data_IF_960095310416
#
_entry.id   IF_960095310416
#
_cell.length_a   1.000
_cell.length_b   1.000
_cell.length_c   1.000
_cell.angle_alpha   90.00
_cell.angle_beta   90.00
_cell.angle_gamma   90.00
#
_symmetry.space_group_name_H-M   'P 1'
#
loop_
_entity.id
_entity.type
_entity.pdbx_description
1 polymer ?
#
# COMPACT_ATOMS: atom_id res chain seq x y z
N UNK A 1 22.92 -22.84 -8.67
CA UNK A 1 22.34 -21.28 -9.28
C UNK A 1 21.53 -21.02 -8.26
N UNK A 2 21.63 -19.96 -7.31
CA UNK A 2 20.83 -19.36 -5.93
C UNK A 2 20.55 -17.87 -6.48
N UNK A 3 18.93 -18.52 -6.44
CA UNK A 3 17.72 -17.35 -6.40
C UNK A 3 17.68 -16.92 -4.85
N UNK A 4 18.30 -16.13 -4.53
CA UNK A 4 17.60 -15.62 -3.18
C UNK A 4 17.42 -13.90 -2.77
N UNK A 5 16.05 -13.44 -2.30
CA UNK A 5 15.57 -12.08 -2.43
C UNK A 5 16.42 -11.06 -1.57
N UNK A 6 16.82 -9.85 -2.42
CA UNK A 6 17.65 -9.06 -2.12
C UNK A 6 16.98 -8.07 -0.71
N UNK A 7 17.39 -7.85 0.48
CA UNK A 7 17.06 -6.79 0.96
C UNK A 7 18.02 -5.46 0.95
N UNK A 8 17.82 -4.36 0.20
CA UNK A 8 18.11 -3.29 -0.39
C UNK A 8 18.24 -2.11 1.19
N UNK A 9 19.11 -1.41 1.13
CA UNK A 9 19.34 -0.64 2.49
C UNK A 9 20.08 0.57 1.32
N UNK A 10 19.70 2.44 2.07
CA UNK A 10 20.63 3.43 2.08
C UNK A 10 21.89 2.77 1.56
N UNK A 11 22.53 2.18 1.61
CA UNK A 11 24.41 1.55 1.35
C UNK A 11 24.55 0.73 0.53
N UNK A 12 23.57 0.31 0.00
CA UNK A 12 23.58 -0.74 -1.50
C UNK A 12 23.09 -2.16 -0.36
N UNK A 13 23.15 -3.23 -1.83
CA UNK A 13 22.36 -4.47 -1.72
C UNK A 13 23.48 -5.55 -0.11
N UNK A 14 22.81 -5.85 0.10
CA UNK A 14 23.12 -6.95 1.58
C UNK A 14 22.74 -8.40 0.74
N UNK A 15 23.73 -9.15 1.48
CA UNK A 15 24.22 -10.50 0.87
C UNK A 15 22.87 -11.43 1.39
N UNK A 16 22.45 -12.36 0.17
CA UNK A 16 21.42 -13.08 0.05
C UNK A 16 20.88 -14.14 1.36
N UNK A 17 19.78 -14.20 1.92
CA UNK A 17 19.19 -14.77 2.98
C UNK A 17 18.17 -16.14 2.49
N UNK A 18 17.85 -16.60 1.34
CA UNK A 18 17.31 -17.39 0.97
C UNK A 18 17.77 -18.69 -0.46
N UNK A 19 17.64 -19.80 -0.18
CA UNK A 19 18.13 -20.86 -1.28
C UNK A 19 16.96 -21.42 -1.64
N UNK A 20 16.01 -21.04 -2.98
CA UNK A 20 14.99 -21.67 -3.77
C UNK A 20 15.72 -22.72 -4.36
N UNK A 21 15.70 -24.03 -4.33
CA UNK A 21 15.86 -25.17 -5.14
C UNK A 21 14.23 -26.07 -5.72
N UNK A 22 13.70 -25.01 -6.66
CA UNK A 22 13.42 -25.57 -7.80
C UNK A 22 11.72 -26.19 -7.91
N UNK A 23 10.90 -26.16 -6.58
CA UNK A 23 9.78 -26.55 -6.48
C UNK A 23 8.76 -25.67 -5.88
N UNK A 24 7.54 -25.19 -6.92
CA UNK A 24 6.36 -24.76 -6.24
C UNK A 24 6.56 -23.14 -6.55
N UNK A 25 6.35 -22.62 -7.81
CA UNK A 25 5.35 -21.76 -8.61
C UNK A 25 4.02 -21.44 -8.53
N UNK A 26 3.33 -21.57 -7.46
CA UNK A 26 1.65 -21.29 -7.82
C UNK A 26 1.41 -19.37 -7.91
N UNK A 27 1.34 -19.48 -8.77
CA UNK A 27 0.05 -17.74 -8.88
C UNK A 27 -0.74 -17.25 -7.91
N UNK A 28 -0.66 -15.69 -7.15
CA UNK A 28 -1.23 -14.92 -6.97
C UNK A 28 -0.47 -13.60 -5.91
N UNK A 29 0.23 -13.02 -6.47
CA UNK A 29 0.71 -11.48 -6.29
C UNK A 29 1.80 -10.86 -6.38
N UNK A 30 2.48 -10.03 -7.52
CA UNK A 30 4.02 -9.81 -7.35
C UNK A 30 4.54 -9.70 -6.38
N UNK A 31 5.41 -10.48 -6.53
CA UNK A 31 6.97 -10.21 -5.56
C UNK A 31 7.82 -10.92 -4.72
N UNK A 32 6.96 -12.39 -4.27
CA UNK A 32 7.75 -13.22 -3.40
C UNK A 32 7.23 -14.54 -3.26
N UNK A 33 7.92 -16.06 -3.42
CA UNK A 33 6.77 -16.81 -3.44
C UNK A 33 7.41 -17.47 -1.87
N UNK A 34 6.33 -17.07 -0.87
CA UNK A 34 6.14 -17.49 0.82
C UNK A 34 4.99 -18.20 0.44
N UNK A 35 4.82 -19.48 0.10
CA UNK A 35 3.59 -20.39 0.37
C UNK A 35 3.14 -20.98 1.50
N UNK A 36 4.12 -20.88 2.32
CA UNK A 36 3.08 -21.53 3.88
C UNK A 36 4.69 -20.80 4.69
N UNK A 37 4.08 -20.02 6.06
CA UNK A 37 5.00 -19.44 7.00
C UNK A 37 5.54 -20.76 7.96
N UNK A 38 4.56 -21.87 7.84
CA UNK A 38 5.33 -22.85 8.28
C UNK A 38 6.56 -23.27 7.97
N UNK A 39 7.36 -22.23 6.67
CA UNK A 39 8.67 -22.72 6.18
C UNK A 39 9.67 -21.56 6.30
N UNK A 40 9.34 -20.77 6.71
CA UNK A 40 10.21 -19.38 7.42
C UNK A 40 11.34 -20.06 8.43
N UNK A 41 12.95 -19.85 7.88
CA UNK A 41 13.82 -19.96 8.77
C UNK A 41 13.67 -19.56 10.13
N UNK A 42 13.87 -19.55 11.14
CA UNK A 42 14.27 -19.21 12.19
C UNK A 42 14.58 -18.00 12.25
N UNK A 43 13.94 -17.42 13.02
CA UNK A 43 14.12 -15.85 13.70
C UNK A 43 13.76 -14.98 12.22
N UNK A 44 13.01 -15.46 11.27
CA UNK A 44 12.36 -14.72 10.23
C UNK A 44 10.70 -15.22 10.34
N UNK A 45 10.21 -13.33 9.98
CA UNK A 45 9.23 -13.31 10.08
C UNK A 45 8.36 -12.60 8.61
N UNK A 46 6.93 -12.84 8.79
CA UNK A 46 6.29 -12.85 7.24
C UNK A 46 6.89 -10.97 6.93
N UNK A 47 6.98 -10.00 7.94
CA UNK A 47 7.04 -8.59 8.00
C UNK A 47 8.30 -8.39 7.79
N UNK A 48 9.88 -8.98 8.21
CA UNK A 48 10.69 -9.40 7.44
C UNK A 48 10.89 -9.73 5.88
N UNK A 49 10.55 -10.72 5.27
CA UNK A 49 10.15 -11.05 4.39
C UNK A 49 9.27 -9.73 3.08
N UNK A 50 8.35 -9.26 3.71
CA UNK A 50 7.46 -8.32 2.92
C UNK A 50 8.30 -7.08 2.60
N UNK A 51 9.32 -6.92 3.62
CA UNK A 51 9.92 -5.32 3.80
C UNK A 51 10.73 -5.11 2.21
N UNK A 52 10.91 -4.07 1.69
CA UNK A 52 10.96 -3.51 0.39
C UNK A 52 9.96 -3.85 -0.52
N UNK A 53 8.90 -5.31 -0.27
CA UNK A 53 8.10 -5.36 -1.58
C UNK A 53 7.71 -3.92 -1.81
N UNK A 54 7.25 -3.75 -3.51
CA UNK A 54 6.45 -2.61 -4.09
C UNK A 54 5.10 -3.43 -4.14
N UNK A 55 3.88 -2.79 -3.90
CA UNK A 55 2.65 -3.41 -4.26
C UNK A 55 1.61 -2.01 -4.96
N UNK A 56 1.34 -2.60 -6.44
CA UNK A 56 0.50 -1.33 -6.96
C UNK A 56 -1.19 -1.57 -6.82
N UNK A 57 -1.76 -0.66 -6.94
CA UNK A 57 -3.16 -0.46 -6.53
C UNK A 57 -4.08 0.63 -7.63
N UNK A 58 -5.27 -0.05 -7.96
CA UNK A 58 -6.50 1.01 -8.71
C UNK A 58 -7.74 0.43 -8.23
N UNK A 59 -8.10 1.49 -7.17
CA UNK A 59 -8.78 1.55 -6.13
C UNK A 59 -9.98 2.52 -5.95
N UNK A 60 -11.21 1.92 -6.22
CA UNK A 60 -12.28 2.85 -6.33
C UNK A 60 -12.45 3.92 -4.62
N UNK A 61 -12.44 5.06 -4.91
CA UNK A 61 -12.76 6.24 -4.20
C UNK A 61 -14.19 6.05 -3.65
N UNK A 62 -14.93 5.90 -2.65
CA UNK A 62 -15.94 6.33 -2.25
C UNK A 62 -16.43 7.03 -1.43
N UNK A 63 -17.77 7.15 -1.07
CA UNK A 63 -18.18 8.75 0.16
C UNK A 63 -17.91 8.35 1.08
N UNK A 64 -17.96 6.52 1.73
CA UNK A 64 -18.01 6.30 3.40
C UNK A 64 -17.96 4.64 2.79
N UNK A 65 -17.61 4.34 3.99
CA UNK A 65 -17.26 3.21 4.24
C UNK A 65 -18.55 1.71 3.74
N UNK A 66 -19.76 2.31 3.94
CA UNK A 66 -20.68 1.40 4.07
C UNK A 66 -21.00 0.87 2.46
N UNK A 67 -21.90 -0.43 2.03
CA UNK A 67 -21.86 -1.33 1.11
C UNK A 67 -22.84 -0.16 0.10
N UNK A 68 -22.49 0.06 -0.70
CA UNK A 68 -23.52 0.89 -1.91
C UNK A 68 -23.48 2.48 -1.37
N UNK A 69 -22.16 2.91 -1.03
CA UNK A 69 -21.50 4.33 -1.19
C UNK A 69 -21.44 4.62 -2.42
N UNK A 70 -21.55 6.18 -2.88
CA UNK A 70 -21.87 6.44 -4.20
C UNK A 70 -19.90 6.31 -4.57
N UNK A 71 -19.65 6.04 -5.70
CA UNK A 71 -18.22 5.80 -6.49
C UNK A 71 -17.67 7.90 -6.38
N UNK A 72 -16.98 7.84 -6.15
CA UNK A 72 -16.33 9.57 -6.26
C UNK A 72 -15.09 9.63 -7.12
N UNK A 73 -14.58 8.55 -7.33
CA UNK A 73 -12.85 8.42 -8.23
C UNK A 73 -12.37 7.24 -8.06
N UNK A 74 -11.34 7.37 -8.12
CA UNK A 74 -10.25 6.56 -7.88
C UNK A 74 -8.62 6.81 -7.65
N UNK A 75 -8.40 5.93 -6.58
CA UNK A 75 -6.89 6.12 -6.26
C UNK A 75 -5.95 4.97 -6.65
N UNK A 76 -4.72 5.88 -7.87
CA UNK A 76 -3.91 4.81 -8.82
C UNK A 76 -2.71 4.91 -7.82
N UNK A 77 -1.83 4.32 -7.67
CA UNK A 77 -0.50 4.37 -7.28
C UNK A 77 0.43 3.24 -6.71
N UNK A 78 1.19 3.08 -5.75
CA UNK A 78 1.81 2.11 -5.30
C UNK A 78 2.20 2.38 -3.54
N UNK A 79 2.42 1.16 -3.04
CA UNK A 79 2.89 1.45 -1.72
C UNK A 79 4.57 0.80 -1.64
N UNK A 80 5.44 0.93 -0.97
CA UNK A 80 6.54 -0.10 -0.36
C UNK A 80 6.57 -0.24 0.92
N UNK A 81 6.86 -1.58 1.41
CA UNK A 81 6.71 -1.85 2.69
C UNK A 81 7.85 -1.35 3.02
N UNK A 82 8.30 0.06 4.08
CA UNK A 82 9.11 0.90 3.85
C UNK A 82 9.66 0.47 5.73
N UNK A 83 9.45 -0.62 6.27
CA UNK A 83 9.86 -0.86 7.90
C UNK A 83 10.12 -2.43 7.99
N UNK A 84 11.20 -2.37 8.27
CA UNK A 84 11.65 -4.31 8.66
C UNK A 84 10.50 -5.00 9.58
N UNK A 85 10.24 -4.53 10.41
CA UNK A 85 9.03 -4.77 11.21
C UNK A 85 7.82 -4.82 11.28
N UNK A 86 7.60 -4.64 9.27
CA UNK A 86 6.65 -4.00 9.04
C UNK A 86 5.27 -2.99 9.50
N UNK A 87 5.81 -2.26 9.98
CA UNK A 87 4.77 -1.02 10.78
C UNK A 87 4.87 -0.20 10.11
N UNK A 88 5.50 -0.07 8.71
CA UNK A 88 5.30 1.43 8.21
C UNK A 88 5.27 0.99 6.66
N UNK A 89 4.58 1.73 5.78
CA UNK A 89 4.67 1.95 4.03
C UNK A 89 4.60 3.09 3.83
N UNK A 90 5.85 3.44 2.59
CA UNK A 90 5.52 4.22 1.93
C UNK A 90 5.18 4.36 0.83
N UNK A 91 3.96 5.77 0.70
CA UNK A 91 3.14 5.62 -0.34
C UNK A 91 3.22 6.88 -1.38
N UNK A 92 3.11 6.47 -2.77
CA UNK A 92 2.91 7.57 -3.86
C UNK A 92 1.32 6.93 -4.78
N UNK A 93 0.62 8.12 -4.27
CA UNK A 93 -0.92 7.54 -5.11
C UNK A 93 -1.47 9.02 -5.80
N UNK A 94 -2.36 8.73 -6.65
CA UNK A 94 -3.18 10.52 -7.16
C UNK A 94 -4.48 9.96 -7.18
N UNK A 95 -5.36 10.72 -6.42
CA UNK A 95 -7.00 10.22 -6.41
C UNK A 95 -7.74 10.92 -7.48
N UNK A 96 -7.81 10.72 -8.54
CA UNK A 96 -8.77 11.01 -9.66
C UNK A 96 -10.41 11.20 -9.31
N UNK A 97 -10.92 12.55 -9.23
CA UNK A 97 -12.50 12.54 -9.09
C UNK A 97 -13.36 11.56 -10.29
N UNK A 98 -14.41 11.64 -9.72
CA UNK A 98 -14.93 11.33 -11.74
C UNK A 98 -15.81 12.22 -11.50
N UNK A 99 -15.86 13.36 -10.95
CA UNK A 99 -16.24 14.62 -11.35
C UNK A 99 -15.34 15.63 -12.33
N UNK A 100 -16.26 16.15 -13.24
CA UNK A 100 -14.99 16.76 -14.32
C UNK A 100 -14.68 14.94 -14.99
N UNK A 101 -15.33 14.20 -15.56
CA UNK A 101 -14.47 13.10 -16.00
C UNK A 101 -13.42 12.67 -15.86
N UNK A 102 -12.66 12.93 -14.41
CA UNK A 102 -11.10 12.12 -14.20
C UNK A 102 -10.07 13.47 -14.66
N UNK A 103 -10.24 14.64 -14.85
CA UNK A 103 -9.68 15.32 -15.18
C UNK A 103 -9.03 15.59 -13.84
N UNK A 104 -10.05 16.18 -12.63
CA UNK A 104 -9.38 16.84 -11.49
C UNK A 104 -8.96 15.66 -10.53
N UNK A 105 -7.33 16.21 -10.32
CA UNK A 105 -6.43 15.47 -9.05
C UNK A 105 -6.25 15.59 -8.20
N UNK A 106 -5.58 15.12 -7.13
CA UNK A 106 -4.43 15.26 -5.77
C UNK A 106 -3.94 13.90 -6.02
N UNK A 107 -2.61 14.58 -5.69
CA UNK A 107 -1.25 13.50 -5.62
C UNK A 107 -0.83 13.68 -4.38
N UNK A 108 -0.68 12.19 -3.76
CA UNK A 108 -0.29 12.29 -2.50
C UNK A 108 1.07 11.48 -2.08
N UNK A 109 1.84 11.91 -1.10
CA UNK A 109 3.30 11.18 -0.76
C UNK A 109 3.71 11.09 0.62
N UNK A 110 3.71 10.15 1.63
CA UNK A 110 4.00 9.86 2.81
C UNK A 110 4.41 8.41 3.20
N UNK A 111 4.10 8.19 4.11
CA UNK A 111 4.75 7.38 4.80
C UNK A 111 3.32 6.91 6.22
N UNK A 112 2.86 6.04 5.61
CA UNK A 112 2.06 5.61 6.35
C UNK A 112 2.39 3.93 7.34
N UNK A 113 2.20 4.85 8.62
CA UNK A 113 2.43 3.50 9.85
C UNK A 113 0.85 3.13 10.02
N UNK A 114 0.96 1.43 9.84
CA UNK A 114 -0.18 0.81 9.78
C UNK A 114 -0.27 0.20 11.67
N UNK A 115 0.39 0.96 12.44
CA UNK A 115 0.24 0.22 13.77
C UNK A 115 -0.04 1.42 14.96
N UNK A 116 -0.66 2.62 14.03
CA UNK A 116 -1.20 3.72 14.25
C UNK A 116 -2.82 4.30 14.31
N UNK A 117 -3.24 5.14 14.92
CA UNK A 117 -4.52 5.37 14.65
C UNK A 117 -4.80 6.06 13.01
N UNK A 118 -3.67 6.99 13.05
CA UNK A 118 -3.45 7.84 12.14
C UNK A 118 -2.09 8.39 11.58
N UNK A 119 -2.19 8.32 10.14
CA UNK A 119 -0.79 8.75 9.16
C UNK A 119 -1.08 10.04 8.67
N UNK A 120 -0.35 10.74 8.64
CA UNK A 120 -0.01 12.38 7.35
C UNK A 120 0.70 11.80 6.18
N UNK A 121 -0.42 11.90 4.73
CA UNK A 121 0.69 12.19 3.74
C UNK A 121 0.66 13.57 3.31
N UNK A 122 1.27 13.79 2.85
CA UNK A 122 1.93 15.42 1.66
C UNK A 122 0.84 15.50 0.75
N UNK A 123 0.32 16.30 0.30
CA UNK A 123 0.01 16.64 -0.92
C UNK A 123 0.67 17.64 -1.52
N UNK A 124 1.48 17.13 -2.71
CA UNK A 124 2.49 17.44 -3.31
C UNK A 124 2.07 18.06 -4.62
N UNK A 125 0.81 17.92 -5.03
CA UNK A 125 -0.10 19.06 -6.46
C UNK A 125 -1.38 18.22 -6.66
N UNK A 126 -1.90 18.62 -7.67
CA UNK A 126 -2.97 18.58 -8.04
C UNK A 126 -3.08 18.94 -9.27
N UNK A 127 -4.24 18.66 -10.34
CA UNK A 127 -4.41 19.00 -11.47
C UNK A 127 -6.52 19.02 -11.47
N UNK A 128 -6.56 19.90 -13.05
CA UNK A 128 -7.87 20.80 -12.91
C UNK A 128 -7.93 21.65 -11.68
N UNK A 129 -9.30 21.33 -11.52
CA UNK A 129 -9.74 22.38 -9.96
C UNK A 129 -9.03 22.47 -9.02
N UNK A 130 -7.74 21.54 -8.79
CA UNK A 130 -6.91 21.45 -7.75
C UNK A 130 -5.34 21.72 -8.37
N UNK A 131 -5.42 22.39 -9.24
CA UNK A 131 -3.84 23.17 -9.72
C UNK A 131 -3.56 23.92 -8.81
N UNK A 132 -2.13 23.41 -8.27
CA UNK A 132 -1.19 24.16 -7.58
C UNK A 132 -1.02 23.71 -5.67
N UNK A 133 -2.40 23.07 -5.81
CA UNK A 133 -2.99 22.53 -4.49
C UNK A 133 -1.56 21.65 -3.73
N UNK A 134 -1.64 22.37 -2.40
CA UNK A 134 -0.83 22.07 -1.07
C UNK A 134 -1.67 22.09 0.26
N UNK A 135 -0.36 21.02 0.64
CA UNK A 135 -1.31 20.57 2.00
C UNK A 135 -1.22 19.02 2.74
N UNK A 136 -1.80 18.72 3.28
CA UNK A 136 -1.46 17.26 4.06
C UNK A 136 -3.04 16.65 3.80
N UNK A 137 -3.11 14.99 3.78
CA UNK A 137 -4.13 14.75 4.29
C UNK A 137 -4.02 13.63 5.53
N UNK A 138 -4.74 13.43 5.98
CA UNK A 138 -4.98 12.10 6.98
C UNK A 138 -5.17 11.07 6.56
N UNK A 139 -4.61 10.14 6.94
CA UNK A 139 -5.28 8.38 6.85
C UNK A 139 -5.14 7.47 7.75
N UNK A 140 -6.69 7.02 7.74
CA UNK A 140 -6.93 5.98 8.82
C UNK A 140 -6.97 4.40 8.41
N UNK A 141 -6.59 3.53 9.03
CA UNK A 141 -6.93 2.41 9.12
C UNK A 141 -8.30 1.76 9.43
N UNK A 142 -8.68 1.31 9.00
CA UNK A 142 -10.19 0.49 9.55
C UNK A 142 -10.17 -0.99 10.14
N UNK A 143 -9.78 -1.53 10.82
CA UNK A 143 -9.46 -2.77 11.43
C UNK A 143 -10.78 -3.22 10.43
N UNK A 144 -10.83 -4.26 9.82
CA UNK A 144 -11.82 -5.07 8.65
C UNK A 144 -12.34 -5.79 10.50
N UNK A 145 -13.84 -5.66 10.28
CA UNK A 145 -14.45 -6.55 11.21
C UNK A 145 -14.65 -7.87 10.98
N UNK A 146 -14.77 -8.89 11.89
CA UNK A 146 -14.57 -10.34 11.20
C UNK A 146 -15.84 -10.54 10.42
N UNK A 147 -16.74 -10.05 10.50
CA UNK A 147 -17.88 -10.57 9.55
C UNK A 147 -18.03 -9.65 8.19
N UNK A 148 -17.00 -8.87 7.96
CA UNK A 148 -16.85 -8.32 6.41
C UNK A 148 -15.51 -9.40 5.45
N UNK A 149 -15.40 -10.42 5.99
CA UNK A 149 -14.35 -11.23 5.31
C UNK A 149 -15.26 -11.49 4.02
N UNK A 150 -14.80 -10.87 3.00
CA UNK A 150 -15.21 -10.70 1.79
C UNK A 150 -14.18 -12.03 1.34
N UNK A 151 -14.49 -13.36 0.70
CA UNK A 151 -13.53 -14.39 0.27
C UNK A 151 -12.89 -14.00 -1.14
N UNK A 152 -11.70 -12.89 -0.93
CA UNK A 152 -11.05 -12.63 -2.11
C UNK A 152 -9.62 -12.76 -1.51
N UNK A 153 -9.00 -12.98 -1.40
CA UNK A 153 -7.46 -13.47 -1.80
C UNK A 153 -6.48 -11.84 -1.37
N UNK A 154 -6.65 -11.51 -0.26
CA UNK A 154 -6.01 -10.37 0.10
C UNK A 154 -6.90 -9.95 1.05
N UNK A 155 -6.43 -9.47 2.50
CA UNK A 155 -6.76 -8.43 3.43
C UNK A 155 -7.49 -7.54 3.06
N UNK A 156 -8.30 -7.38 2.48
CA UNK A 156 -9.19 -5.88 2.18
C UNK A 156 -8.85 -5.04 3.10
N UNK A 157 -8.05 -3.96 2.74
CA UNK A 157 -7.65 -2.61 4.19
C UNK A 157 -8.75 -1.65 3.85
N UNK A 158 -9.62 -1.16 4.32
CA UNK A 158 -10.50 -0.13 3.88
C UNK A 158 -9.63 1.34 4.69
N UNK A 159 -9.49 2.19 3.71
CA UNK A 159 -8.66 3.38 4.11
C UNK A 159 -9.47 4.63 4.15
N UNK A 160 -9.28 5.48 4.97
CA UNK A 160 -10.44 6.79 4.99
C UNK A 160 -9.22 7.71 4.87
N UNK A 161 -9.46 8.79 3.78
CA UNK A 161 -8.58 9.59 3.89
C UNK A 161 -9.06 11.12 3.94
N UNK A 162 -8.69 12.07 4.83
CA UNK A 162 -9.31 13.51 4.63
C UNK A 162 -8.00 14.43 4.39
N UNK A 163 -8.22 15.28 3.26
CA UNK A 163 -7.48 15.79 2.40
C UNK A 163 -7.74 17.65 3.18
N UNK A 164 -6.60 18.19 3.30
CA UNK A 164 -6.42 19.68 3.82
C UNK A 164 -5.72 20.14 2.97
N UNK A 165 -6.39 21.27 2.60
CA UNK A 165 -5.57 21.84 0.91
C UNK A 165 -5.70 23.61 1.67
N UNK A 166 -4.51 24.29 1.12
CA UNK A 166 -3.63 25.42 1.72
C UNK A 166 -4.18 26.07 0.40
N UNK A 167 -4.58 27.13 0.57
CA UNK A 167 -4.47 27.72 -1.17
C UNK A 167 -3.61 29.50 -0.95
#
# INVERSE_FOLDING_TARGET
NNNLPFLTGLGGSTGSVFNNNGNNLVSGGSGFPVTNTNQLPEGMTLQKVMFGTMSVFDDELTEGEEMGSGLVGKAQGFYIASAVDGTSQLMAFTAKFQDNAYADSLCFFGVHRTQVSQSQLAIIGGTGRYLNAQGYAIIKTFPLSPNQQHNTDGVQTLLQLTAYLSY
#
